data_IF_024377140422
#
_entry.id   IF_024377140422
#
_cell.length_a   1.000
_cell.length_b   1.000
_cell.length_c   1.000
_cell.angle_alpha   90.00
_cell.angle_beta   90.00
_cell.angle_gamma   90.00
#
_symmetry.space_group_name_H-M   'P 1'
#
loop_
_entity.id
_entity.type
_entity.pdbx_description
1 polymer ?
#
# COMPACT_ATOMS: atom_id res chain seq x y z
N UNK A 1 31.72 6.98 -11.80
CA UNK A 1 31.09 5.41 -11.24
C UNK A 1 30.78 6.22 -9.83
N UNK A 2 31.35 6.84 -8.55
CA UNK A 2 30.50 6.64 -7.71
C UNK A 2 29.22 7.33 -7.55
N UNK A 3 29.55 8.26 -8.03
CA UNK A 3 27.60 9.06 -8.36
C UNK A 3 26.91 8.04 -8.64
N UNK A 4 26.85 6.98 -9.89
CA UNK A 4 25.74 6.75 -10.48
C UNK A 4 25.47 4.72 -9.87
N UNK A 5 26.41 4.82 -8.44
CA UNK A 5 26.15 3.82 -8.03
C UNK A 5 25.39 4.42 -6.38
N UNK A 6 25.60 5.35 -6.09
CA UNK A 6 24.79 6.33 -5.08
C UNK A 6 23.24 6.48 -5.83
N UNK A 7 23.07 6.97 -6.85
CA UNK A 7 22.26 7.17 -7.17
C UNK A 7 21.27 5.99 -7.37
N UNK A 8 22.14 4.48 -7.79
CA UNK A 8 21.15 3.18 -7.84
C UNK A 8 20.68 3.27 -6.50
N UNK A 9 21.33 3.13 -5.28
CA UNK A 9 21.20 2.70 -4.46
C UNK A 9 19.94 4.01 -3.51
N UNK A 10 19.84 4.75 -3.84
CA UNK A 10 19.42 5.65 -3.86
C UNK A 10 17.46 5.36 -4.61
N UNK A 11 17.51 4.76 -5.57
CA UNK A 11 16.39 4.14 -6.34
C UNK A 11 16.14 2.90 -6.06
N UNK A 12 16.87 1.83 -5.64
CA UNK A 12 16.66 0.73 -4.78
C UNK A 12 16.39 1.04 -3.20
N UNK A 13 16.77 1.95 -2.65
CA UNK A 13 16.14 1.90 -1.33
C UNK A 13 14.46 2.78 -1.48
N UNK A 14 14.71 3.97 -2.38
CA UNK A 14 12.98 4.01 -2.40
C UNK A 14 12.06 2.91 -2.61
N UNK A 15 12.50 2.13 -3.84
CA UNK A 15 11.62 0.75 -4.35
C UNK A 15 11.19 0.22 -3.00
N UNK A 16 12.14 -0.05 -2.15
CA UNK A 16 12.21 -0.75 -0.43
C UNK A 16 11.47 -0.25 0.16
N UNK A 17 11.93 0.74 0.37
CA UNK A 17 10.71 1.65 1.29
C UNK A 17 9.17 2.30 0.79
N UNK A 18 9.10 1.98 -0.58
CA UNK A 18 7.60 2.12 -1.00
C UNK A 18 6.89 0.88 -0.93
N UNK A 19 7.74 -0.21 -1.61
CA UNK A 19 7.49 -1.75 -0.97
C UNK A 19 6.70 -1.89 0.24
N UNK A 20 7.45 -1.63 1.22
CA UNK A 20 8.06 -2.55 2.32
C UNK A 20 6.17 -1.61 3.15
N UNK A 21 6.20 -0.26 2.65
CA UNK A 21 5.47 0.10 3.63
C UNK A 21 3.82 0.03 2.41
N UNK A 22 3.83 -0.28 1.08
CA UNK A 22 2.91 -0.66 0.52
C UNK A 22 2.45 -2.31 0.89
N UNK A 23 3.00 -2.75 0.86
CA UNK A 23 2.69 -4.29 1.77
C UNK A 23 2.15 -4.73 2.88
N UNK A 24 2.69 -3.36 3.78
CA UNK A 24 2.34 -3.34 5.62
C UNK A 24 1.06 -2.48 5.24
N UNK A 25 0.61 -1.56 4.52
CA UNK A 25 -0.88 -0.78 4.29
C UNK A 25 -1.87 -1.94 3.74
N UNK A 26 -1.61 -2.66 2.94
CA UNK A 26 -2.09 -3.98 2.22
C UNK A 26 -2.47 -4.87 3.56
N UNK A 27 -1.89 -5.37 3.99
CA UNK A 27 -2.11 -6.42 5.00
C UNK A 27 -2.95 -5.65 6.02
N UNK A 28 -2.70 -4.67 6.60
CA UNK A 28 -3.31 -3.82 7.72
C UNK A 28 -4.68 -3.64 7.05
N UNK A 29 -4.84 -3.04 6.14
CA UNK A 29 -6.39 -2.49 5.65
C UNK A 29 -7.03 -3.42 5.04
N UNK A 30 -6.38 -4.91 4.71
CA UNK A 30 -7.31 -6.35 4.43
C UNK A 30 -7.68 -6.38 5.96
N UNK A 31 -7.24 -6.99 7.02
CA UNK A 31 -7.19 -7.68 8.50
C UNK A 31 -7.97 -6.64 8.82
N UNK A 32 -8.00 -5.41 8.99
CA UNK A 32 -9.09 -4.15 10.01
C UNK A 32 -10.03 -4.06 9.25
N UNK A 33 -10.11 -4.40 8.12
CA UNK A 33 -11.78 -4.21 7.48
C UNK A 33 -12.69 -5.36 7.14
N UNK A 34 -11.43 -7.16 6.97
CA UNK A 34 -12.37 -8.39 7.03
C UNK A 34 -12.82 -8.50 8.39
N UNK A 35 -12.10 -8.57 9.56
CA UNK A 35 -12.49 -8.99 10.75
C UNK A 35 -11.99 -8.06 11.88
N UNK A 36 -13.01 -7.45 12.29
CA UNK A 36 -12.83 -7.10 13.52
C UNK A 36 -12.78 -7.52 14.84
N UNK A 37 -13.11 -8.71 15.07
CA UNK A 37 -13.14 -9.73 16.18
C UNK A 37 -12.23 -10.64 16.74
N UNK A 38 -11.47 -11.59 15.71
CA UNK A 38 -10.35 -12.44 15.95
C UNK A 38 -9.07 -12.13 16.07
N UNK A 39 -9.04 -13.08 17.73
CA UNK A 39 -7.83 -13.05 18.77
C UNK A 39 -6.58 -13.49 18.08
N UNK A 40 -6.47 -14.37 16.33
CA UNK A 40 -5.19 -14.37 15.92
C UNK A 40 -4.85 -13.01 15.41
N UNK A 41 -5.45 -12.20 14.98
CA UNK A 41 -4.56 -10.76 14.32
C UNK A 41 -4.11 -9.62 15.40
N UNK A 42 -4.10 -10.24 16.65
CA UNK A 42 -3.32 -9.54 17.30
C UNK A 42 -1.71 -9.40 17.54
N UNK A 43 -1.54 -10.75 16.34
CA UNK A 43 -0.35 -11.75 16.49
C UNK A 43 0.51 -10.60 14.81
N UNK A 44 -1.02 -10.34 13.58
CA UNK A 44 -0.39 -9.51 12.40
C UNK A 44 -0.30 -8.07 13.10
N UNK A 45 -1.32 -7.52 14.13
CA UNK A 45 -0.72 -6.68 14.75
C UNK A 45 0.82 -6.23 15.34
N UNK A 46 1.15 -6.74 14.79
CA UNK A 46 2.90 -6.71 15.52
C UNK A 46 3.11 -5.56 15.43
N UNK A 47 4.25 -4.92 16.50
CA UNK A 47 4.46 -3.67 16.26
C UNK A 47 5.87 -3.91 15.14
N UNK A 48 6.22 -4.85 14.75
CA UNK A 48 7.48 -5.35 13.68
C UNK A 48 7.13 -5.11 12.14
N UNK A 49 5.79 -5.05 11.81
CA UNK A 49 5.41 -5.26 10.81
C UNK A 49 4.71 -3.76 10.57
N UNK A 50 4.51 -3.21 11.75
CA UNK A 50 4.62 -1.37 11.60
C UNK A 50 5.87 -0.87 11.72
N UNK A 51 7.08 -1.15 11.68
CA UNK A 51 8.61 -0.79 12.20
C UNK A 51 8.79 -1.36 10.80
N UNK A 52 9.02 -2.12 9.86
CA UNK A 52 9.43 -2.45 9.04
C UNK A 52 9.71 -1.22 7.85
N UNK A 53 8.77 -0.33 7.23
CA UNK A 53 8.89 0.24 6.92
C UNK A 53 10.01 1.28 7.44
N UNK A 54 9.97 1.86 8.73
CA UNK A 54 10.93 2.36 9.70
C UNK A 54 12.03 1.83 9.38
N UNK A 55 12.19 0.72 9.38
CA UNK A 55 13.71 -0.19 9.66
C UNK A 55 14.31 0.04 8.08
N UNK A 56 13.36 0.15 6.73
CA UNK A 56 13.99 0.35 5.96
C UNK A 56 14.12 1.63 4.94
N UNK A 57 13.75 2.74 5.80
CA UNK A 57 13.83 4.29 5.94
C UNK A 57 15.06 4.40 6.62
N UNK A 58 15.46 3.56 7.58
CA UNK A 58 16.99 3.76 8.55
C UNK A 58 18.32 4.31 7.92
N UNK A 59 18.24 3.57 6.67
CA UNK A 59 19.96 3.98 6.05
C UNK A 59 19.63 5.29 4.65
N UNK A 60 18.59 5.52 5.37
CA UNK A 60 18.53 6.97 4.34
C UNK A 60 19.63 8.37 4.88
N UNK A 61 19.61 8.36 5.78
CA UNK A 61 20.79 9.36 6.35
C UNK A 61 22.22 9.27 6.62
N UNK A 62 22.33 7.95 6.10
CA UNK A 62 24.00 7.71 6.06
C UNK A 62 24.40 7.64 4.22
N UNK A 63 23.72 8.14 3.67
CA UNK A 63 24.15 7.74 2.01
C UNK A 63 24.61 9.45 1.75
N UNK A 64 25.69 8.90 1.60
CA UNK A 64 26.89 9.84 1.18
C UNK A 64 25.82 10.68 -0.10
N UNK A 65 25.44 12.02 -0.17
CA UNK A 65 24.53 12.70 -1.40
C UNK A 65 25.82 13.29 -2.36
N UNK A 66 26.19 13.18 -3.09
CA UNK A 66 26.92 13.61 -4.19
C UNK A 66 26.38 15.07 -4.70
N UNK A 67 27.23 16.30 -4.69
CA UNK A 67 26.89 17.89 -4.86
C UNK A 67 26.32 18.46 -6.06
N UNK A 68 26.15 17.03 -7.28
CA UNK A 68 25.35 17.80 -8.21
C UNK A 68 23.70 17.05 -8.55
N UNK A 69 22.49 18.05 -8.57
CA UNK A 69 21.46 17.36 -8.11
C UNK A 69 21.09 17.57 -7.00
N UNK A 70 21.92 18.46 -6.01
CA UNK A 70 21.86 18.02 -4.56
C UNK A 70 20.86 18.61 -4.35
N UNK A 71 19.91 19.29 -4.63
CA UNK A 71 18.38 20.25 -3.71
C UNK A 71 17.19 19.37 -3.65
N UNK A 72 17.05 18.89 -4.77
CA UNK A 72 16.18 17.78 -4.63
C UNK A 72 16.50 16.40 -4.33
N UNK A 73 17.62 16.06 -4.35
CA UNK A 73 18.19 14.67 -3.70
C UNK A 73 18.50 14.87 -2.06
N UNK A 74 18.74 15.98 -1.74
CA UNK A 74 18.97 16.25 -0.44
C UNK A 74 17.57 16.17 0.54
N UNK A 75 16.55 16.30 -0.34
CA UNK A 75 15.04 16.58 0.35
C UNK A 75 14.86 15.29 0.49
N UNK A 76 15.63 14.43 -0.55
CA UNK A 76 14.58 12.69 -0.74
C UNK A 76 14.95 12.05 0.85
N UNK A 77 15.96 11.97 1.74
CA UNK A 77 16.42 11.70 3.03
C UNK A 77 15.44 11.90 4.42
N UNK A 78 15.02 13.44 4.34
CA UNK A 78 14.09 13.85 5.33
C UNK A 78 12.97 13.78 5.08
N UNK A 79 12.74 13.41 3.73
CA UNK A 79 11.33 13.23 2.89
C UNK A 79 10.42 12.17 3.30
N UNK A 80 12.00 10.63 2.79
CA UNK A 80 11.35 9.23 3.42
C UNK A 80 11.38 9.21 4.66
N UNK A 81 11.91 9.91 5.86
CA UNK A 81 11.87 9.70 7.30
C UNK A 81 10.45 9.48 7.60
N UNK A 82 9.53 10.70 7.03
CA UNK A 82 7.90 10.37 7.70
C UNK A 82 7.16 9.38 6.72
N UNK A 83 7.63 8.14 5.79
CA UNK A 83 6.84 7.84 5.01
C UNK A 83 6.57 6.14 6.09
N UNK A 84 7.20 6.33 6.69
CA UNK A 84 7.07 5.05 7.77
C UNK A 84 6.39 5.27 9.18
N UNK A 85 6.65 7.00 9.61
CA UNK A 85 5.97 7.72 10.73
C UNK A 85 4.09 6.89 11.04
N UNK A 86 3.10 7.06 9.93
CA UNK A 86 1.66 6.65 10.02
C UNK A 86 1.62 5.26 10.60
N UNK A 87 2.77 4.10 10.91
CA UNK A 87 2.40 2.99 11.54
C UNK A 87 2.88 3.27 13.17
N UNK A 88 2.82 4.37 13.56
CA UNK A 88 3.39 4.32 14.95
C UNK A 88 1.87 4.43 15.55
N UNK A 89 1.59 3.50 16.73
CA UNK A 89 0.52 3.42 16.86
C UNK A 89 -0.96 4.63 17.91
N UNK A 90 -0.04 5.66 17.66
CA UNK A 90 -0.67 6.87 18.66
C UNK A 90 -1.08 7.89 17.33
N UNK A 91 -1.05 7.80 16.03
CA UNK A 91 -0.88 8.91 14.86
C UNK A 91 -2.03 8.53 14.42
N UNK A 92 -3.52 8.19 14.06
CA UNK A 92 -4.09 7.74 13.32
C UNK A 92 -4.79 8.55 12.72
N UNK A 93 -4.89 9.70 13.17
CA UNK A 93 -5.59 10.68 12.67
C UNK A 93 -5.10 11.74 11.86
N UNK A 94 -3.29 11.51 12.15
CA UNK A 94 -2.18 12.53 11.50
C UNK A 94 -1.87 11.51 10.28
N UNK A 95 -2.24 10.26 10.16
CA UNK A 95 -1.79 9.29 8.99
C UNK A 95 -1.53 10.04 7.68
N UNK A 96 -2.94 10.19 7.38
CA UNK A 96 -3.12 10.63 5.86
C UNK A 96 -2.62 11.76 5.42
N UNK A 97 -2.14 13.37 6.78
CA UNK A 97 -1.46 14.13 6.53
C UNK A 97 0.01 13.72 6.51
N UNK A 98 0.21 13.11 7.14
CA UNK A 98 1.38 12.72 7.21
C UNK A 98 2.11 11.55 6.40
N UNK A 99 1.16 11.25 5.38
CA UNK A 99 1.51 10.14 3.61
C UNK A 99 1.55 10.93 2.74
N UNK A 100 0.33 12.08 2.81
CA UNK A 100 0.23 13.01 1.70
C UNK A 100 0.96 13.91 1.47
N UNK A 101 1.47 14.44 2.67
CA UNK A 101 2.55 15.59 2.63
C UNK A 101 4.24 15.31 1.90
N UNK A 102 4.28 13.94 2.29
CA UNK A 102 5.48 13.56 1.60
C UNK A 102 5.57 12.84 0.49
N UNK A 103 4.56 12.00 -0.13
CA UNK A 103 4.34 11.85 -1.22
C UNK A 103 4.22 13.04 -2.38
N UNK A 104 3.59 13.77 -2.01
CA UNK A 104 3.08 15.03 -2.59
C UNK A 104 4.86 15.78 -3.35
N UNK A 105 5.83 16.06 -2.21
CA UNK A 105 6.77 16.43 -1.78
C UNK A 105 8.13 16.13 -2.61
N UNK A 106 7.44 14.49 -2.93
CA UNK A 106 8.52 13.86 -3.23
C UNK A 106 7.90 13.75 -5.32
N UNK A 107 6.70 13.62 -5.60
CA UNK A 107 6.59 13.61 -6.56
C UNK A 107 6.47 15.18 -7.15
N UNK A 108 6.61 16.59 -6.30
CA UNK A 108 6.88 17.60 -6.73
C UNK A 108 8.57 17.69 -7.32
N UNK A 109 9.33 16.99 -6.50
CA UNK A 109 10.74 17.27 -6.21
C UNK A 109 11.64 16.21 -7.82
N UNK A 110 10.37 15.26 -7.99
CA UNK A 110 10.17 14.39 -9.00
C UNK A 110 10.17 15.04 -10.16
N UNK A 111 9.34 15.78 -10.57
CA UNK A 111 8.82 16.62 -11.27
C UNK A 111 9.89 18.03 -11.75
N UNK A 112 10.52 18.53 -10.85
CA UNK A 112 11.66 19.38 -10.87
C UNK A 112 12.70 19.17 -11.46
N UNK A 113 13.00 17.80 -10.98
CA UNK A 113 14.43 16.98 -11.84
C UNK A 113 13.81 16.69 -13.35
N UNK A 114 12.72 16.21 -13.36
CA UNK A 114 12.58 15.76 -14.73
C UNK A 114 12.73 16.93 -15.89
N UNK A 115 12.35 18.21 -15.75
CA UNK A 115 12.31 18.88 -16.08
C UNK A 115 14.03 19.96 -16.12
N UNK A 116 15.02 19.52 -16.13
CA UNK A 116 16.26 19.60 -15.37
C UNK A 116 16.51 18.78 -16.69
N UNK A 117 16.08 17.69 -17.08
CA UNK A 117 16.55 17.04 -18.35
C UNK A 117 15.79 17.59 -19.89
N UNK A 118 16.80 16.94 -20.86
CA UNK A 118 16.13 17.49 -21.82
C UNK A 118 14.95 16.19 -22.43
N UNK A 119 13.43 16.49 -22.57
CA UNK A 119 12.90 15.69 -23.01
C UNK A 119 13.02 14.52 -24.16
N UNK A 120 14.35 14.19 -24.73
CA UNK A 120 14.49 13.15 -25.17
C UNK A 120 15.06 11.92 -24.40
N UNK A 121 15.60 12.61 -22.79
CA UNK A 121 16.60 11.34 -22.48
C UNK A 121 15.71 10.89 -21.48
N UNK A 122 15.73 10.10 -21.24
CA UNK A 122 15.50 8.67 -20.85
C UNK A 122 14.80 9.05 -19.22
N UNK A 123 15.89 9.53 -18.32
CA UNK A 123 15.49 10.05 -17.55
C UNK A 123 14.45 10.91 -17.25
N UNK A 124 14.12 11.68 -17.85
CA UNK A 124 13.06 12.60 -17.90
C UNK A 124 11.39 11.85 -17.75
N UNK A 125 11.76 10.94 -18.78
CA UNK A 125 10.63 9.84 -18.78
C UNK A 125 10.03 9.26 -17.50
N UNK A 126 11.09 8.96 -16.95
CA UNK A 126 11.19 7.71 -15.97
C UNK A 126 10.88 8.67 -14.81
N UNK A 127 11.50 9.95 -14.45
CA UNK A 127 10.61 10.83 -13.84
C UNK A 127 9.60 11.51 -13.62
N UNK A 128 9.20 11.73 -14.71
CA UNK A 128 7.74 12.12 -14.68
C UNK A 128 6.78 10.48 -14.99
N UNK A 129 6.93 9.87 -15.38
CA UNK A 129 6.03 8.35 -14.12
C UNK A 129 5.99 8.12 -12.65
N UNK A 130 7.60 8.11 -12.18
CA UNK A 130 7.75 7.89 -10.94
C UNK A 130 6.87 9.14 -9.82
N UNK A 131 6.71 10.88 -10.80
CA UNK A 131 6.38 12.01 -9.78
C UNK A 131 4.76 11.53 -9.89
N UNK A 132 3.99 10.81 -11.42
CA UNK A 132 2.82 10.40 -11.45
C UNK A 132 2.53 9.58 -10.47
N UNK A 133 2.59 8.39 -10.28
CA UNK A 133 2.61 7.37 -9.38
C UNK A 133 2.61 7.54 -8.16
N UNK A 134 3.63 8.83 -7.66
CA UNK A 134 3.33 9.19 -6.27
C UNK A 134 2.36 10.12 -6.03
N UNK A 135 1.90 10.92 -7.15
CA UNK A 135 1.19 11.52 -7.18
C UNK A 135 -0.30 11.09 -6.75
N UNK A 136 -0.45 10.06 -7.62
CA UNK A 136 -1.48 9.02 -7.63
C UNK A 136 -2.09 8.49 -5.95
N UNK A 137 -0.75 7.90 -5.26
CA UNK A 137 -0.56 7.54 -3.96
C UNK A 137 -0.79 8.66 -3.11
N UNK A 138 -0.90 10.14 -3.75
CA UNK A 138 -0.93 10.77 -2.48
C UNK A 138 -2.48 11.47 -2.89
N UNK A 139 -3.23 11.14 -3.83
CA UNK A 139 -4.53 11.65 -3.83
C UNK A 139 -5.30 10.27 -3.15
N UNK A 140 -4.77 8.97 -3.24
CA UNK A 140 -5.41 8.03 -2.97
C UNK A 140 -5.29 8.06 -0.99
N UNK A 141 -3.98 8.54 -0.75
CA UNK A 141 -4.28 8.77 1.07
C UNK A 141 -4.73 9.32 1.07
N UNK A 142 -5.23 10.77 0.33
CA UNK A 142 -6.21 12.00 0.70
C UNK A 142 -7.55 11.39 0.85
N UNK A 143 -7.96 10.85 -0.35
CA UNK A 143 -9.40 9.78 -0.50
C UNK A 143 -9.34 9.17 0.56
N UNK A 144 -8.51 8.17 1.21
CA UNK A 144 -8.69 7.25 2.14
C UNK A 144 -9.03 8.43 3.55
N UNK A 145 -8.33 9.35 4.20
CA UNK A 145 -8.73 10.27 4.83
C UNK A 145 -9.85 11.19 4.83
N UNK A 146 -10.74 11.15 3.68
CA UNK A 146 -11.68 11.59 3.21
C UNK A 146 -13.18 10.61 3.21
N UNK A 147 -12.85 9.37 2.97
CA UNK A 147 -13.58 8.55 2.72
C UNK A 147 -14.51 7.96 4.23
N UNK A 148 -15.95 7.27 3.78
CA UNK A 148 -16.50 6.95 5.06
C UNK A 148 -16.11 5.56 4.89
N UNK A 149 -16.33 4.82 6.12
CA UNK A 149 -16.03 3.86 6.62
C UNK A 149 -16.52 2.38 5.78
N UNK A 150 -17.41 2.60 4.85
CA UNK A 150 -17.39 1.57 3.71
C UNK A 150 -16.90 1.77 2.70
N UNK A 151 -15.87 2.78 2.25
CA UNK A 151 -14.95 3.06 1.28
C UNK A 151 -13.59 3.16 1.09
N UNK A 152 -13.28 3.24 2.49
CA UNK A 152 -12.13 3.11 2.95
C UNK A 152 -11.19 2.26 2.42
N UNK A 153 -11.61 0.44 2.86
CA UNK A 153 -10.75 -0.37 1.91
C UNK A 153 -10.29 0.18 0.79
N UNK A 154 -11.59 0.64 -0.33
CA UNK A 154 -10.91 0.63 -1.89
C UNK A 154 -10.08 1.97 -1.80
N UNK A 155 -9.96 3.13 -0.43
CA UNK A 155 -8.98 4.06 -0.85
C UNK A 155 -7.41 3.35 -0.02
N UNK A 156 -7.94 2.43 0.77
CA UNK A 156 -6.46 2.36 1.25
C UNK A 156 -5.85 0.77 0.50
N UNK A 157 -6.74 0.48 -0.39
CA UNK A 157 -5.86 -0.65 -1.72
C UNK A 157 -5.41 -0.33 -2.37
N UNK A 158 -6.20 1.59 -2.95
CA UNK A 158 -5.97 2.21 -3.57
C UNK A 158 -4.10 2.76 -2.98
N UNK A 159 -4.22 3.18 -2.36
CA UNK A 159 -3.17 3.78 -1.84
C UNK A 159 -1.61 2.74 -2.38
N UNK A 160 -1.91 1.29 -1.33
CA UNK A 160 -1.18 0.60 -1.52
C UNK A 160 -0.46 0.11 -2.69
N UNK A 161 -1.64 -0.25 -3.63
CA UNK A 161 -1.06 -0.02 -5.09
C UNK A 161 -0.68 0.65 -5.74
N UNK A 162 -0.80 1.90 -5.71
CA UNK A 162 -0.12 2.75 -6.18
C UNK A 162 1.10 2.62 -5.47
N UNK A 163 1.48 2.90 -4.03
CA UNK A 163 2.73 2.42 -3.37
C UNK A 163 4.00 1.36 -4.10
N UNK A 164 2.79 0.84 -4.52
CA UNK A 164 3.63 -0.41 -4.80
C UNK A 164 4.57 -1.13 -6.05
N UNK A 165 3.44 -0.29 -7.35
CA UNK A 165 3.66 0.46 -8.46
C UNK A 165 4.73 1.43 -8.65
N UNK A 166 4.31 2.03 -7.69
CA UNK A 166 5.66 3.57 -7.49
C UNK A 166 7.08 3.06 -7.36
N UNK A 167 6.74 1.72 -6.12
CA UNK A 167 8.22 1.31 -5.50
C UNK A 167 8.82 0.25 -6.96
N UNK A 168 8.24 -0.49 -7.34
CA UNK A 168 8.66 -1.20 -9.12
C UNK A 168 9.25 -0.62 -9.87
N UNK A 169 8.68 0.47 -10.61
CA UNK A 169 8.54 1.26 -11.63
C UNK A 169 10.28 2.02 -11.12
N UNK A 170 10.38 2.50 -9.38
CA UNK A 170 11.41 3.24 -9.23
C UNK A 170 12.69 2.62 -9.35
N UNK A 171 12.56 1.10 -8.49
CA UNK A 171 13.39 0.20 -8.76
C UNK A 171 13.87 -0.26 -9.70
N UNK A 172 12.81 -0.45 -11.08
CA UNK A 172 13.27 -1.00 -12.54
C UNK A 172 13.74 0.14 -13.11
N UNK A 173 13.76 1.47 -13.12
CA UNK A 173 13.99 2.80 -13.40
C UNK A 173 15.43 3.02 -13.08
N UNK A 174 15.88 2.51 -11.78
CA UNK A 174 17.08 2.38 -10.92
C UNK A 174 17.81 1.70 -12.38
N UNK A 175 17.25 0.25 -12.29
CA UNK A 175 18.15 -0.34 -12.92
C UNK A 175 18.77 -0.16 -14.25
N UNK A 176 17.49 0.57 -14.66
CA UNK A 176 17.49 0.80 -16.68
C UNK A 176 18.83 1.76 -16.59
N UNK A 177 18.69 2.41 -15.59
CA UNK A 177 19.03 3.91 -16.09
C UNK A 177 20.71 3.80 -15.14
N UNK A 178 21.12 2.63 -14.26
CA UNK A 178 22.34 2.97 -13.58
C UNK A 178 22.83 1.25 -13.96
N UNK A 179 22.82 0.71 -14.10
CA UNK A 179 22.95 -0.73 -14.14
C UNK A 179 23.15 -0.76 -15.70
N UNK A 180 24.44 -0.80 -16.39
CA UNK A 180 24.86 -1.33 -17.91
C UNK A 180 24.10 -2.36 -18.50
N UNK A 181 24.12 -3.93 -18.32
CA UNK A 181 23.62 -4.54 -18.47
C UNK A 181 21.68 -4.54 -18.78
N UNK A 182 21.34 -3.17 -18.16
CA UNK A 182 20.02 -3.25 -18.16
C UNK A 182 19.90 -2.05 -19.28
N UNK A 183 20.83 -1.36 -19.51
CA UNK A 183 20.48 -0.51 -20.77
C UNK A 183 19.77 -0.94 -22.30
N UNK A 184 18.48 -0.68 -22.26
CA UNK A 184 17.86 -0.93 -23.64
C UNK A 184 18.92 -0.60 -24.44
N UNK A 185 18.83 -1.87 -25.46
CA UNK A 185 19.50 -1.83 -27.10
C UNK A 185 19.56 -0.42 -27.97
N UNK A 186 20.78 0.14 -28.28
CA UNK A 186 20.52 1.53 -28.90
C UNK A 186 20.47 2.78 -28.03
N UNK A 187 20.94 2.52 -26.49
CA UNK A 187 20.84 3.38 -25.67
C UNK A 187 22.00 3.41 -25.04
N UNK A 188 22.70 4.32 -24.91
CA UNK A 188 24.12 4.47 -23.91
C UNK A 188 24.01 5.74 -22.83
N UNK A 189 24.87 5.52 -21.87
CA UNK A 189 24.99 6.36 -20.96
C UNK A 189 26.05 7.20 -21.50
N UNK A 190 25.61 8.50 -21.42
CA UNK A 190 26.78 9.60 -21.37
C UNK A 190 26.92 10.10 -20.24
N UNK A 191 28.43 9.83 -19.59
CA UNK A 191 29.22 10.43 -18.33
C UNK A 191 29.72 11.79 -19.33
N UNK A 192 28.95 12.74 -19.85
CA UNK A 192 29.39 14.33 -20.72
C UNK A 192 30.03 14.57 -19.34
N UNK A 193 31.19 14.96 -19.08
CA UNK A 193 31.78 15.84 -18.33
C UNK A 193 31.26 17.46 -17.58
N UNK A 194 30.59 17.51 -18.75
CA UNK A 194 29.99 18.88 -18.39
C UNK A 194 28.44 18.61 -17.52
N UNK A 195 27.78 17.72 -17.88
CA UNK A 195 26.63 17.32 -17.19
C UNK A 195 27.02 16.46 -15.97
N UNK A 196 27.43 16.92 -14.77
CA UNK A 196 27.61 16.68 -13.49
C UNK A 196 26.32 14.83 -13.44
N UNK A 197 25.21 15.05 -13.58
CA UNK A 197 24.58 13.49 -13.91
C UNK A 197 24.78 12.82 -14.70
N UNK A 198 24.65 11.55 -14.79
CA UNK A 198 25.05 10.64 -15.85
C UNK A 198 23.28 10.62 -16.43
N UNK A 199 23.35 10.64 -17.61
CA UNK A 199 22.44 10.94 -18.72
C UNK A 199 22.35 9.56 -19.76
N UNK A 200 21.25 9.02 -20.01
CA UNK A 200 21.05 7.88 -20.61
C UNK A 200 20.65 8.70 -21.88
N UNK A 201 21.13 8.50 -23.21
CA UNK A 201 20.13 8.95 -24.49
C UNK A 201 20.43 7.84 -25.27
N UNK A 202 19.82 7.37 -26.23
CA UNK A 202 19.61 7.01 -27.52
C UNK A 202 20.21 7.10 -28.80
N UNK A 203 20.79 6.79 -29.66
CA UNK A 203 21.57 7.19 -30.98
C UNK A 203 20.38 7.42 -31.67
N UNK A 204 19.24 6.99 -31.84
CA UNK A 204 18.16 6.79 -32.77
C UNK A 204 16.80 7.38 -32.29
N UNK A 205 15.81 7.75 -32.79
CA UNK A 205 14.33 8.20 -32.08
C UNK A 205 13.89 6.87 -32.20
N UNK A 206 14.16 5.73 -32.85
CA UNK A 206 13.27 4.74 -32.61
C UNK A 206 13.87 3.88 -31.61
N UNK A 207 15.21 3.78 -31.43
CA UNK A 207 15.43 3.12 -30.77
C UNK A 207 14.69 4.06 -28.88
N UNK A 208 14.65 4.82 -28.86
CA UNK A 208 14.33 5.95 -28.07
C UNK A 208 12.66 5.51 -27.54
N UNK A 209 12.29 5.73 -28.51
CA UNK A 209 10.51 4.77 -28.46
C UNK A 209 10.65 3.62 -28.08
N UNK A 210 11.23 2.33 -28.93
CA UNK A 210 11.71 1.28 -28.22
C UNK A 210 12.01 0.67 -26.75
N UNK A 211 12.49 1.73 -26.23
CA UNK A 211 13.15 1.98 -24.97
C UNK A 211 12.14 2.22 -23.67
N UNK A 212 11.39 3.13 -24.17
CA UNK A 212 10.54 3.82 -23.59
C UNK A 212 8.96 2.55 -23.90
N UNK A 213 8.80 2.35 -24.77
CA UNK A 213 7.51 1.19 -25.25
C UNK A 213 8.00 -0.08 -24.16
N UNK A 214 9.38 -0.17 -23.88
CA UNK A 214 9.88 -1.78 -23.31
C UNK A 214 9.89 -1.38 -21.58
N UNK A 215 9.87 0.18 -21.33
CA UNK A 215 10.14 0.34 -19.55
C UNK A 215 7.91 0.48 -19.34
N UNK A 216 7.48 0.97 -20.54
CA UNK A 216 5.79 1.01 -20.44
C UNK A 216 5.27 -0.17 -20.05
N UNK A 217 5.51 -0.79 -21.30
CA UNK A 217 4.97 -2.71 -20.88
C UNK A 217 5.53 -2.93 -19.81
N UNK A 218 6.82 -3.01 -19.29
CA UNK A 218 6.95 -3.41 -17.50
C UNK A 218 6.53 -2.71 -16.55
N UNK A 219 6.32 -1.57 -16.93
CA UNK A 219 4.62 -1.00 -16.03
C UNK A 219 3.80 -1.62 -15.78
N UNK A 220 3.26 -1.90 -17.15
CA UNK A 220 1.76 -2.30 -17.35
C UNK A 220 2.07 -3.64 -16.41
N UNK A 221 2.63 -4.82 -16.70
CA UNK A 221 3.50 -6.24 -16.32
C UNK A 221 3.05 -5.91 -14.49
N UNK A 222 3.76 -4.50 -13.98
CA UNK A 222 4.02 -4.57 -13.08
C UNK A 222 2.46 -4.29 -11.80
N UNK A 223 1.57 -3.37 -12.73
CA UNK A 223 0.40 -3.03 -12.84
C UNK A 223 -0.49 -4.60 -11.98
N UNK A 224 -0.29 -5.50 -13.62
CA UNK A 224 -1.17 -6.59 -13.14
C UNK A 224 -0.70 -7.56 -12.30
N UNK A 225 0.43 -7.55 -12.11
CA UNK A 225 1.40 -8.43 -10.48
C UNK A 225 0.52 -7.97 -9.32
N UNK A 226 1.09 -6.45 -9.42
CA UNK A 226 0.10 -5.94 -7.89
C UNK A 226 -1.32 -5.82 -7.86
N UNK A 227 -1.85 -6.13 -8.98
CA UNK A 227 -3.27 -5.62 -8.64
C UNK A 227 -3.55 -7.28 -8.17
N UNK A 228 -3.46 -8.33 -9.06
CA UNK A 228 -3.25 -10.13 -8.54
C UNK A 228 -3.04 -10.14 -7.18
N UNK A 229 -1.68 -9.73 -6.25
CA UNK A 229 -1.26 -9.55 -5.55
C UNK A 229 -2.32 -8.93 -4.41
N UNK A 230 -2.68 -7.98 -4.53
CA UNK A 230 -3.72 -6.96 -3.45
C UNK A 230 -5.06 -7.89 -3.98
N UNK A 231 -5.66 -8.39 -4.54
CA UNK A 231 -6.76 -9.45 -5.18
C UNK A 231 -6.28 -11.05 -4.03
N UNK A 232 -5.31 -11.51 -4.43
CA UNK A 232 -4.98 -12.52 -3.25
C UNK A 232 -4.64 -12.22 -1.74
N UNK A 233 -4.66 -11.22 -1.44
CA UNK A 233 -4.14 -10.85 -0.30
C UNK A 233 -5.62 -10.89 0.55
N UNK A 234 -6.55 -9.81 -0.42
CA UNK A 234 -7.72 -9.89 0.24
C UNK A 234 -8.56 -11.34 0.18
N UNK A 235 -8.20 -11.91 -1.03
CA UNK A 235 -9.29 -13.28 -0.74
C UNK A 235 -8.58 -14.04 0.04
N UNK A 236 -7.09 -14.15 0.51
CA UNK A 236 -6.47 -15.01 1.31
C UNK A 236 -6.83 -14.69 2.96
N UNK A 237 -6.74 -13.56 3.26
CA UNK A 237 -7.61 -12.51 4.53
C UNK A 237 -8.90 -13.36 4.82
N UNK A 238 -10.27 -13.13 3.70
CA UNK A 238 -11.06 -13.45 3.66
C UNK A 238 -11.24 -14.73 3.74
N UNK A 239 -10.83 -15.72 3.73
CA UNK A 239 -10.78 -16.97 3.42
C UNK A 239 -9.94 -17.22 4.82
N UNK A 240 -9.18 -16.61 5.27
CA UNK A 240 -8.48 -17.61 6.28
C UNK A 240 -9.56 -16.57 7.70
N UNK A 241 -10.13 -15.79 7.40
CA UNK A 241 -11.22 -15.21 8.55
C UNK A 241 -12.23 -16.05 8.73
N UNK A 242 -13.13 -16.60 7.31
CA UNK A 242 -14.08 -16.81 7.08
C UNK A 242 -13.89 -18.83 7.21
N UNK A 243 -12.84 -19.97 7.25
CA UNK A 243 -12.67 -20.87 7.08
C UNK A 243 -12.44 -21.25 8.62
N UNK A 244 -12.84 -21.25 9.50
CA UNK A 244 -12.57 -22.25 10.76
C UNK A 244 -13.56 -23.65 10.14
N UNK A 245 -14.91 -23.68 8.95
CA UNK A 245 -15.35 -24.69 8.72
C UNK A 245 -14.63 -24.86 7.24
N UNK A 246 -13.67 -26.25 7.39
CA UNK A 246 -13.88 -26.96 6.71
C UNK A 246 -12.63 -26.78 5.52
N UNK A 247 -11.47 -27.39 6.03
CA UNK A 247 -11.12 -28.00 5.02
C UNK A 247 -11.46 -29.09 3.95
N UNK A 248 -12.14 -28.86 2.87
CA UNK A 248 -13.37 -29.94 2.21
C UNK A 248 -13.28 -28.92 0.84
N UNK A 249 -12.76 -29.56 0.20
CA UNK A 249 -13.20 -29.36 -1.51
C UNK A 249 -14.34 -29.13 -2.07
N UNK A 250 -14.05 -28.09 -2.94
CA UNK A 250 -15.44 -27.73 -4.06
C UNK A 250 -15.48 -26.30 -4.28
N UNK A 251 -15.21 -26.59 -5.69
CA UNK A 251 -15.96 -25.14 -6.47
C UNK A 251 -17.03 -25.41 -6.78
N UNK A 252 -17.61 -25.21 -5.87
CA UNK A 252 -19.31 -25.18 -5.61
C UNK A 252 -19.91 -24.01 -5.47
N UNK A 253 -20.54 -22.99 -6.51
CA UNK A 253 -21.25 -22.48 -6.41
C UNK A 253 -22.64 -22.75 -5.50
N UNK A 254 -22.50 -21.90 -4.21
CA UNK A 254 -23.34 -22.62 -2.97
C UNK A 254 -23.70 -21.43 -2.68
N UNK A 255 -24.64 -20.74 -2.85
CA UNK A 255 -26.18 -19.75 -2.20
C UNK A 255 -26.11 -20.44 -0.64
N UNK A 256 -25.53 -19.54 0.45
CA UNK A 256 -25.56 -19.94 1.55
C UNK A 256 -26.48 -17.86 2.25
N UNK A 257 -27.81 -18.31 2.42
CA UNK A 257 -28.18 -17.81 3.13
C UNK A 257 -28.41 -18.08 4.35
N UNK A 258 -28.68 -17.46 5.79
CA UNK A 258 -29.03 -17.84 6.95
C UNK A 258 -27.56 -17.81 7.88
N UNK A 259 -27.79 -16.59 8.83
CA UNK A 259 -27.22 -16.56 9.94
C UNK A 259 -27.49 -15.25 10.68
N UNK A 260 -28.50 -14.97 10.45
CA UNK A 260 -29.10 -14.22 11.67
C UNK A 260 -29.73 -14.45 12.75
N UNK A 261 -29.22 -15.49 13.59
CA UNK A 261 -29.39 -16.21 14.35
C UNK A 261 -30.03 -14.53 15.69
N UNK A 262 -31.00 -14.39 15.84
CA UNK A 262 -32.27 -15.59 16.37
C UNK A 262 -31.71 -15.80 17.33
N UNK A 263 -32.51 -14.74 18.53
CA UNK A 263 -32.20 -15.11 20.40
C UNK A 263 -33.17 -16.25 20.13
N UNK A 264 -32.51 -17.37 20.64
CA UNK A 264 -33.62 -18.85 21.57
C UNK A 264 -32.97 -18.11 22.83
N UNK A 265 -33.99 -17.56 23.69
CA UNK A 265 -34.20 -17.60 24.66
C UNK A 265 -34.46 -19.32 25.42
N UNK A 266 -32.98 -18.89 26.25
CA UNK A 266 -33.06 -20.36 26.94
C UNK A 266 -34.54 -20.48 28.09
N UNK A 267 -35.23 -21.17 27.53
CA UNK A 267 -36.27 -21.81 28.33
C UNK A 267 -35.61 -22.98 29.67
N UNK A 268 -35.71 -23.04 30.78
CA UNK A 268 -35.19 -23.77 31.67
C UNK A 268 -36.25 -24.99 31.50
N UNK A 269 -35.43 -26.27 31.28
CA UNK A 269 -36.34 -27.17 31.25
C UNK A 269 -36.51 -27.79 32.60
N UNK A 270 -37.79 -27.79 32.88
CA UNK A 270 -38.64 -27.84 33.91
C UNK A 270 -38.17 -29.39 34.45
N UNK A 271 -37.47 -30.24 35.41
CA UNK A 271 -37.10 -31.19 35.62
C UNK A 271 -37.87 -30.51 37.36
N UNK A 272 -38.41 -32.24 37.50
CA UNK A 272 -39.13 -31.78 39.04
C UNK A 272 -38.39 -32.35 40.09
N UNK A 273 -37.82 -31.57 41.04
CA UNK A 273 -37.71 -31.87 42.39
C UNK A 273 -38.51 -31.45 43.44
N UNK A 274 -39.45 -31.41 44.32
CA UNK A 274 -39.77 -31.40 45.44
C UNK A 274 -38.95 -30.50 46.62
N UNK A 275 -39.75 -29.58 47.13
CA UNK A 275 -39.74 -29.35 48.21
C UNK A 275 -39.49 -27.69 48.40
N UNK A 276 -40.60 -26.65 49.09
CA UNK A 276 -40.25 -25.53 49.51
C UNK A 276 -41.13 -24.58 49.15
N UNK A 277 -42.23 -24.08 49.78
CA UNK A 277 -43.27 -22.73 50.01
C UNK A 277 -42.85 -21.85 50.11
N UNK A 278 -43.33 -20.52 49.60
CA UNK A 278 -43.77 -19.62 49.60
C UNK A 278 -43.42 -18.49 48.71
N UNK A 279 -43.86 -17.75 48.49
CA UNK A 279 -44.72 -16.33 48.41
C UNK A 279 -44.51 -15.54 47.07
N UNK A 280 -45.21 -14.89 46.12
CA UNK A 280 -45.57 -13.82 45.67
C UNK A 280 -44.90 -12.82 44.81
N UNK A 281 -45.56 -12.17 43.84
CA UNK A 281 -45.31 -11.85 42.61
C UNK A 281 -44.95 -10.57 42.25
N UNK A 282 -44.19 -10.45 40.68
CA UNK A 282 -44.30 -9.44 39.99
C UNK A 282 -45.04 -9.27 38.92
N UNK A 283 -46.67 -8.75 38.97
CA UNK A 283 -47.14 -7.60 38.29
C UNK A 283 -46.80 -7.46 36.33
N UNK A 284 -47.85 -7.79 35.64
CA UNK A 284 -47.70 -7.65 34.12
C UNK A 284 -48.24 -6.51 34.37
N UNK A 285 -47.96 -5.73 32.89
CA UNK A 285 -49.01 -4.56 32.29
C UNK A 285 -48.30 -4.50 31.10
N UNK A 286 -48.84 -5.47 30.05
CA UNK A 286 -48.85 -4.98 28.45
C UNK A 286 -50.55 -5.03 28.18
N UNK A 287 -50.86 -3.90 27.69
CA UNK A 287 -52.24 -3.59 27.47
C UNK A 287 -52.82 -3.87 26.12
N UNK A 288 -54.47 -4.11 25.64
CA UNK A 288 -55.06 -3.74 25.21
C UNK A 288 -55.09 -5.10 23.66
N UNK A 289 -56.01 -5.58 23.22
CA UNK A 289 -57.45 -5.38 23.38
C UNK A 289 -58.72 -6.28 23.65
N UNK A 290 -59.36 -6.27 24.02
CA UNK A 290 -60.85 -7.07 23.62
C UNK A 290 -61.83 -6.28 22.92
N UNK A 291 -62.29 -7.34 21.69
CA UNK A 291 -63.63 -7.20 20.62
C UNK A 291 -63.95 -8.29 20.86
N UNK A 292 -65.41 -8.10 20.94
CA UNK A 292 -66.19 -9.64 21.44
C UNK A 292 -67.10 -9.66 19.89
N UNK A 293 -67.68 -10.84 20.46
CA UNK A 293 -68.71 -10.95 19.14
C UNK A 293 -69.78 -11.02 20.35
#
# INVERSE_FOLDING_TARGET
MADSLLLLACHLLLSLALLAASLSHLLLAATTHLSPSSSHLRRLRHPLLRLLPVLLALPFPFLPVSPTAAAALLLLPPLLLPLPLPFLPHLPHLRPLLLSLPLLLLARAASLVAASFPPSDLQSHALHVAAALLLAAAVASLLAAISPPNRGLLAETALACAGAVGGLWVGQSGLVLYVDACVPAGCHRLMDAAVATPATRCDVEEARLRAVALMDLALSVHCVVVAAVAVGVHLGVAWWCGVDGGAGAGMGTGRRHNGVGGSYDAMPTVASAEAEMEHLPMKGVVGKSIAQE
#
